data_IF_732079451340
#
_entry.id   IF_732079451340
#
_cell.length_a   1.000
_cell.length_b   1.000
_cell.length_c   1.000
_cell.angle_alpha   90.00
_cell.angle_beta   90.00
_cell.angle_gamma   90.00
#
_symmetry.space_group_name_H-M   'P 1'
#
loop_
_entity.id
_entity.type
_entity.pdbx_description
1 polymer ?
#
# COMPACT_ATOMS: atom_id res chain seq x y z
N UNK A 1 12.92 10.79 -6.26
CA UNK A 1 12.17 11.03 -4.82
C UNK A 1 10.87 11.22 -5.52
N UNK A 2 10.23 9.88 -4.50
CA UNK A 2 8.54 9.88 -4.00
C UNK A 2 8.15 10.65 -2.90
N UNK A 3 6.77 11.10 -3.04
CA UNK A 3 6.59 11.28 -1.54
C UNK A 3 5.73 9.78 -0.67
N UNK A 4 6.29 10.00 0.02
CA UNK A 4 5.65 8.34 1.08
C UNK A 4 6.74 7.30 0.86
N UNK A 5 6.68 6.20 1.53
CA UNK A 5 7.11 5.02 0.81
C UNK A 5 7.44 4.43 -0.41
N UNK A 6 8.45 4.25 -0.81
CA UNK A 6 8.68 4.43 -2.54
C UNK A 6 7.97 2.81 -2.83
N UNK A 7 7.50 2.21 -2.13
CA UNK A 7 6.77 0.35 -2.57
C UNK A 7 5.59 0.45 -1.69
N UNK A 8 5.34 1.58 -1.08
CA UNK A 8 4.00 1.35 -0.97
C UNK A 8 3.24 2.00 -1.62
N UNK A 9 1.95 1.63 -1.95
CA UNK A 9 1.00 1.97 -3.22
C UNK A 9 1.17 2.43 -4.14
N UNK A 10 2.52 2.47 -4.56
CA UNK A 10 3.00 3.19 -5.78
C UNK A 10 3.64 2.00 -6.96
N UNK A 11 3.44 2.21 -7.90
CA UNK A 11 3.68 1.20 -9.45
C UNK A 11 5.58 1.63 -9.71
N UNK A 12 5.61 2.74 -9.22
CA UNK A 12 6.57 3.65 -10.33
C UNK A 12 8.37 3.07 -9.78
N UNK A 13 8.32 2.89 -8.63
CA UNK A 13 9.22 2.71 -7.38
C UNK A 13 9.89 1.49 -7.60
N UNK A 14 8.53 0.13 -7.60
CA UNK A 14 9.05 -1.42 -7.96
C UNK A 14 9.58 -1.43 -9.34
N UNK A 15 8.93 -1.03 -10.46
CA UNK A 15 9.04 -1.00 -11.67
C UNK A 15 10.62 -0.54 -11.98
N UNK A 16 11.00 0.46 -11.40
CA UNK A 16 12.56 1.18 -11.44
C UNK A 16 13.33 -0.45 -10.94
N UNK A 17 13.04 -0.36 -9.78
CA UNK A 17 14.10 -1.30 -9.22
C UNK A 17 14.16 -2.63 -9.70
N UNK A 18 12.89 -3.58 -10.59
CA UNK A 18 12.68 -4.46 -11.42
C UNK A 18 13.64 -4.21 -12.57
N UNK A 19 13.68 -2.82 -13.45
CA UNK A 19 14.19 -2.77 -14.62
C UNK A 19 15.78 -2.94 -14.40
N UNK A 20 16.11 -2.37 -13.57
CA UNK A 20 17.19 -1.87 -12.67
C UNK A 20 18.24 -3.35 -12.57
N UNK A 21 17.50 -4.13 -12.15
CA UNK A 21 17.85 -5.36 -11.49
C UNK A 21 18.03 -6.27 -12.96
N UNK A 22 16.91 -6.36 -13.81
CA UNK A 22 17.64 -7.01 -15.67
C UNK A 22 18.62 -6.85 -16.02
N UNK A 23 19.05 -5.40 -15.28
CA UNK A 23 20.24 -4.74 -16.21
C UNK A 23 21.49 -4.82 -15.39
N UNK A 24 21.49 -5.34 -14.18
CA UNK A 24 22.79 -5.20 -13.20
C UNK A 24 22.90 -3.83 -13.07
N UNK A 25 22.05 -3.23 -12.84
CA UNK A 25 22.28 -1.48 -12.47
C UNK A 25 21.97 -1.65 -11.10
N UNK A 26 22.86 -1.35 -10.01
CA UNK A 26 22.59 -1.13 -8.90
C UNK A 26 21.51 -0.21 -7.82
N UNK A 27 20.55 -0.31 -7.58
CA UNK A 27 19.81 0.28 -6.95
C UNK A 27 19.78 0.54 -5.47
N UNK A 28 19.62 1.30 -5.27
CA UNK A 28 19.58 1.52 -3.55
C UNK A 28 18.05 2.11 -2.80
N UNK A 29 17.38 1.21 -2.67
CA UNK A 29 16.12 1.91 -1.87
C UNK A 29 16.11 2.37 -0.69
N UNK A 30 15.78 3.65 -0.58
CA UNK A 30 15.57 4.48 0.59
C UNK A 30 14.24 4.36 1.13
N UNK A 31 13.93 3.96 2.78
CA UNK A 31 12.39 3.55 3.24
C UNK A 31 12.43 4.96 3.42
N UNK A 32 10.94 5.22 3.10
CA UNK A 32 10.29 6.36 3.68
C UNK A 32 9.34 6.04 4.64
N UNK A 33 8.51 6.80 5.45
CA UNK A 33 7.04 6.80 6.02
C UNK A 33 5.77 6.49 4.73
N UNK A 34 4.96 5.49 5.10
CA UNK A 34 4.24 5.23 3.90
C UNK A 34 2.92 6.47 4.32
N UNK A 35 1.95 5.72 3.67
CA UNK A 35 0.42 6.89 4.53
C UNK A 35 -0.04 5.87 6.11
N UNK A 36 0.22 4.17 6.06
CA UNK A 36 -0.57 3.84 7.32
C UNK A 36 -0.17 4.41 8.22
N UNK A 37 1.16 4.88 8.58
CA UNK A 37 1.25 4.87 9.68
C UNK A 37 0.74 6.08 10.37
N UNK A 38 0.64 7.03 9.36
CA UNK A 38 -0.39 8.05 9.83
C UNK A 38 -1.20 7.91 9.63
N UNK A 39 -2.17 7.22 8.98
CA UNK A 39 -3.47 6.60 8.97
C UNK A 39 -4.06 5.90 10.12
N UNK A 40 -2.68 5.33 10.98
CA UNK A 40 -3.78 4.44 12.32
C UNK A 40 -2.90 5.82 13.51
N UNK A 41 -1.93 6.30 13.39
CA UNK A 41 -2.35 7.48 14.11
C UNK A 41 -3.34 8.34 14.15
N UNK A 42 -3.68 9.09 12.91
CA UNK A 42 -5.09 9.42 12.78
C UNK A 42 -6.45 8.91 13.65
N UNK A 43 -6.70 7.89 13.50
CA UNK A 43 -6.98 6.89 13.70
C UNK A 43 -7.43 6.58 15.15
N UNK A 44 -6.07 6.48 16.14
CA UNK A 44 -5.70 5.98 17.46
C UNK A 44 -6.23 4.43 17.22
N UNK A 45 -5.85 3.92 16.17
CA UNK A 45 -5.87 2.42 16.36
C UNK A 45 -4.45 1.57 15.86
N UNK A 46 -4.68 0.21 16.87
CA UNK A 46 -3.42 -0.29 16.40
C UNK A 46 -3.92 -1.68 15.49
N UNK A 47 -3.25 -2.18 14.40
CA UNK A 47 -3.59 -2.57 13.09
C UNK A 47 -3.39 -3.79 14.08
N UNK A 48 -3.04 -4.83 14.78
CA UNK A 48 -3.30 -5.90 15.55
C UNK A 48 -4.40 -6.47 16.33
N UNK A 49 -4.52 -7.12 16.46
CA UNK A 49 -4.14 -8.52 15.94
C UNK A 49 -4.71 -8.75 14.38
N UNK A 50 -5.28 -8.10 13.87
CA UNK A 50 -5.76 -8.19 12.57
C UNK A 50 -6.36 -6.81 11.94
N UNK A 51 -5.98 -6.83 10.88
CA UNK A 51 -6.14 -5.61 9.97
C UNK A 51 -6.53 -6.05 8.50
N UNK A 52 -6.93 -5.86 7.57
CA UNK A 52 -7.11 -5.91 5.83
C UNK A 52 -6.85 -4.70 5.45
N UNK A 53 -5.39 -4.81 4.85
CA UNK A 53 -5.26 -3.07 3.97
C UNK A 53 -5.70 -4.02 2.15
N UNK A 54 -6.26 -3.16 1.69
CA UNK A 54 -6.86 -3.22 0.02
C UNK A 54 -6.84 -1.95 -0.96
N UNK A 55 -6.62 -2.38 -2.08
CA UNK A 55 -6.89 -1.54 -3.11
C UNK A 55 -8.12 -1.30 -3.45
N UNK A 56 -8.69 -0.17 -3.30
CA UNK A 56 -10.30 0.39 -3.92
C UNK A 56 -10.73 -0.33 -5.01
N UNK A 57 -9.43 -0.62 -5.93
CA UNK A 57 -9.79 -0.64 -7.58
C UNK A 57 -9.99 -2.75 -7.53
N UNK A 58 -9.50 -3.28 -6.51
CA UNK A 58 -9.42 -4.67 -6.10
C UNK A 58 -10.95 -4.98 -5.19
N UNK A 59 -11.40 -3.78 -4.65
CA UNK A 59 -12.78 -4.43 -3.76
C UNK A 59 -13.39 -3.95 -4.71
N UNK A 60 -14.17 -3.24 -5.59
CA UNK A 60 -14.56 -2.84 -6.79
C UNK A 60 -15.16 -3.92 -7.29
N UNK A 61 -13.92 -5.01 -7.88
CA UNK A 61 -14.04 -6.06 -8.56
C UNK A 61 -14.55 -7.19 -8.12
N UNK A 62 -14.69 -7.56 -7.17
CA UNK A 62 -15.61 -8.46 -6.08
C UNK A 62 -16.57 -8.13 -5.86
N UNK A 63 -17.55 -9.52 -6.11
CA UNK A 63 -19.29 -9.92 -5.57
C UNK A 63 -19.19 -9.99 -4.53
N UNK A 64 -18.15 -10.55 -3.22
CA UNK A 64 -18.12 -10.43 -2.05
C UNK A 64 -16.92 -9.64 -1.18
N UNK A 65 -17.08 -9.62 -0.24
CA UNK A 65 -15.59 -9.67 0.42
C UNK A 65 -14.42 -10.18 0.56
N UNK A 66 -13.89 -9.76 0.28
CA UNK A 66 -12.14 -10.07 0.39
C UNK A 66 -11.59 -10.10 1.30
N UNK A 67 -12.09 -10.04 2.47
CA UNK A 67 -11.85 -9.47 3.84
C UNK A 67 -12.69 -10.17 4.85
N UNK A 68 -12.09 -10.70 6.04
CA UNK A 68 -13.16 -11.01 7.21
C UNK A 68 -14.23 -9.79 7.63
N UNK A 69 -14.81 -10.39 7.58
CA UNK A 69 -16.21 -9.20 7.69
C UNK A 69 -16.33 -8.58 8.75
N UNK A 70 -15.83 -9.42 10.06
CA UNK A 70 -15.40 -8.98 11.11
C UNK A 70 -14.48 -8.17 11.73
N UNK A 71 -13.55 -8.28 10.91
CA UNK A 71 -12.11 -7.09 11.43
C UNK A 71 -12.47 -6.04 10.29
N UNK A 72 -11.46 -4.82 11.06
CA UNK A 72 -11.28 -3.54 10.41
C UNK A 72 -10.52 -3.60 9.10
N UNK A 73 -10.76 -2.99 7.99
CA UNK A 73 -10.53 -2.96 6.39
C UNK A 73 -10.00 -1.63 6.63
N UNK A 74 -8.54 -1.16 5.69
CA UNK A 74 -8.23 0.12 5.06
C UNK A 74 -8.09 -0.22 3.90
N UNK A 75 -9.19 0.22 3.48
CA UNK A 75 -8.83 0.51 1.59
C UNK A 75 -8.54 1.78 1.49
N UNK A 76 -7.35 1.35 0.69
CA UNK A 76 -6.43 2.52 -0.10
C UNK A 76 -6.53 3.00 -1.27
N UNK A 77 -6.00 4.02 -2.23
CA UNK A 77 -6.12 3.99 -3.42
C UNK A 77 -7.44 4.77 -3.90
N UNK A 78 -8.75 4.88 -2.63
CA UNK A 78 -9.66 5.84 -2.95
C UNK A 78 -9.12 6.72 -4.60
N UNK A 79 -9.49 6.53 -5.46
CA UNK A 79 -9.78 7.64 -6.46
C UNK A 79 -11.07 8.63 -6.47
N UNK A 80 -10.96 9.58 -6.48
CA UNK A 80 -12.06 10.82 -7.17
C UNK A 80 -12.15 10.06 -8.59
N UNK A 81 -13.62 10.09 -8.89
CA UNK A 81 -13.76 10.18 -10.21
C UNK A 81 -13.45 11.17 -11.17
#
# INVERSE_FOLDING_TARGET
AVPGHPFVAESTGPEIARQAAERGIPVQVIEGLSFLEPAFTALRIDPLPQITILDALDLVSGYHPMFPPDAPALVAQLYSP
#
